data_IF_755335965027
#
_entry.id   IF_755335965027
#
_cell.length_a   1.000
_cell.length_b   1.000
_cell.length_c   1.000
_cell.angle_alpha   90.00
_cell.angle_beta   90.00
_cell.angle_gamma   90.00
#
_symmetry.space_group_name_H-M   'P 1'
#
loop_
_entity.id
_entity.type
_entity.pdbx_description
1 polymer ?
#
# COMPACT_ATOMS: atom_id res chain seq x y z
N UNK A 1 29.32 33.13 9.24
CA UNK A 1 28.61 33.27 10.72
C UNK A 1 29.25 31.72 11.44
N UNK A 2 29.94 31.68 12.40
CA UNK A 2 30.43 30.01 13.05
C UNK A 2 28.86 29.90 14.20
N UNK A 3 29.05 28.66 13.88
CA UNK A 3 27.75 27.82 15.31
C UNK A 3 27.85 26.68 14.95
N UNK A 4 27.55 26.17 16.02
CA UNK A 4 27.42 24.99 16.41
C UNK A 4 26.78 24.09 15.42
N UNK A 5 27.32 23.04 14.58
CA UNK A 5 26.60 22.03 13.68
C UNK A 5 26.13 20.80 14.26
N UNK A 6 24.53 20.49 14.23
CA UNK A 6 24.07 19.46 14.90
C UNK A 6 24.21 17.97 14.21
N UNK A 7 25.22 18.12 13.10
CA UNK A 7 25.23 16.70 12.31
C UNK A 7 26.97 16.43 13.14
N UNK A 8 27.61 17.15 13.22
CA UNK A 8 29.40 16.81 13.54
C UNK A 8 29.54 17.12 15.05
N UNK A 9 28.79 18.08 15.49
CA UNK A 9 29.11 18.90 17.03
C UNK A 9 29.98 19.80 17.37
N UNK A 10 30.86 19.61 16.33
CA UNK A 10 32.10 20.91 16.10
C UNK A 10 31.18 22.04 15.48
N UNK A 11 31.67 23.50 15.54
CA UNK A 11 31.51 24.88 15.76
C UNK A 11 32.77 25.04 14.27
N UNK A 12 31.70 25.61 13.33
CA UNK A 12 32.11 25.91 11.97
C UNK A 12 31.15 26.75 11.18
N UNK A 13 31.62 27.82 9.94
CA UNK A 13 30.80 28.37 9.22
C UNK A 13 30.00 27.74 8.62
N UNK A 14 28.40 27.77 8.56
CA UNK A 14 27.42 27.09 8.28
C UNK A 14 27.76 26.95 6.63
N UNK A 15 28.52 27.38 6.13
CA UNK A 15 28.71 26.94 4.41
C UNK A 15 29.57 26.00 4.52
N UNK A 16 30.31 25.68 5.65
CA UNK A 16 31.70 24.35 5.10
C UNK A 16 30.41 23.21 5.35
N UNK A 17 30.37 22.50 4.64
CA UNK A 17 30.02 21.08 4.20
C UNK A 17 31.39 20.12 5.27
N UNK A 18 30.41 19.42 6.51
CA UNK A 18 31.06 18.83 7.43
C UNK A 18 31.30 17.29 6.98
N UNK A 19 30.41 16.97 5.95
CA UNK A 19 30.24 15.79 5.39
C UNK A 19 29.34 14.50 6.52
N UNK A 20 29.10 15.37 7.73
CA UNK A 20 27.96 14.19 8.49
C UNK A 20 26.52 14.65 8.05
N UNK A 21 26.56 15.57 7.32
CA UNK A 21 24.79 16.13 7.04
C UNK A 21 24.47 14.80 6.17
N UNK A 22 23.38 14.12 6.84
CA UNK A 22 23.31 13.28 5.26
C UNK A 22 22.38 13.73 4.28
N UNK A 23 22.33 13.24 3.01
CA UNK A 23 22.36 13.43 1.26
C UNK A 23 20.74 13.54 1.50
N UNK A 24 20.11 14.41 1.16
CA UNK A 24 18.77 14.95 1.71
C UNK A 24 18.06 14.48 0.64
N UNK A 25 18.20 13.30 -0.64
CA UNK A 25 17.68 13.51 -1.80
C UNK A 25 17.52 11.68 -1.53
N UNK A 26 16.46 11.52 -1.19
CA UNK A 26 15.97 9.88 -0.67
C UNK A 26 15.35 9.89 -2.57
N UNK A 27 15.63 9.12 -3.29
CA UNK A 27 15.26 9.12 -4.52
C UNK A 27 13.66 8.22 -4.86
N UNK A 28 13.04 9.09 -5.55
CA UNK A 28 11.85 7.98 -5.55
C UNK A 28 11.67 7.19 -6.44
N UNK A 29 11.19 5.83 -5.71
CA UNK A 29 11.46 4.53 -6.28
C UNK A 29 10.45 4.71 -7.63
N UNK A 30 10.36 3.52 -8.22
CA UNK A 30 9.40 3.26 -9.66
C UNK A 30 8.30 3.19 -8.75
N UNK A 31 8.14 2.39 -7.71
CA UNK A 31 6.76 2.55 -7.24
C UNK A 31 6.24 4.02 -6.77
N UNK A 32 6.80 4.53 -6.18
CA UNK A 32 6.09 5.74 -5.35
C UNK A 32 6.06 6.84 -7.04
N UNK A 33 7.03 6.63 -7.81
CA UNK A 33 6.23 7.07 -9.48
C UNK A 33 5.08 6.65 -9.96
N UNK A 34 4.90 4.85 -9.59
CA UNK A 34 3.72 4.21 -10.26
C UNK A 34 2.48 5.13 -9.36
N UNK A 35 2.82 4.91 -8.32
CA UNK A 35 1.58 5.59 -7.00
C UNK A 35 0.98 6.90 -7.40
N UNK A 36 1.98 7.72 -7.91
CA UNK A 36 1.22 9.14 -8.15
C UNK A 36 0.79 8.72 -9.23
N UNK A 37 0.74 8.44 -10.42
CA UNK A 37 0.53 8.31 -11.80
C UNK A 37 -1.49 8.42 -11.53
N UNK A 38 -1.98 9.20 -12.78
CA UNK A 38 -3.30 8.94 -12.96
C UNK A 38 -3.88 7.29 -13.34
N UNK A 39 -3.53 7.06 -13.70
CA UNK A 39 -3.72 5.10 -13.92
C UNK A 39 -4.16 4.52 -12.80
N UNK A 40 -2.65 4.94 -12.10
CA UNK A 40 -3.28 4.18 -10.78
C UNK A 40 -4.39 4.69 -9.85
N UNK A 41 -4.18 6.04 -9.91
CA UNK A 41 -5.16 6.94 -9.03
C UNK A 41 -6.89 6.24 -9.71
N UNK A 42 -7.10 5.86 -11.17
CA UNK A 42 -8.29 5.48 -11.40
C UNK A 42 -8.48 3.96 -11.72
N UNK A 43 -7.64 3.39 -11.18
CA UNK A 43 -7.53 2.03 -11.40
C UNK A 43 -8.12 1.86 -9.58
N UNK A 44 -7.15 2.45 -8.47
CA UNK A 44 -7.28 2.32 -6.78
C UNK A 44 -9.38 2.48 -6.96
N UNK A 45 -9.58 3.30 -7.42
CA UNK A 45 -10.85 3.94 -7.09
C UNK A 45 -12.31 3.30 -7.84
N UNK A 46 -11.44 2.22 -9.08
CA UNK A 46 -12.47 1.18 -10.48
C UNK A 46 -12.36 0.54 -8.84
N UNK A 47 -11.36 -0.10 -7.97
CA UNK A 47 -11.42 -1.73 -7.21
C UNK A 47 -12.22 -0.82 -6.11
N UNK A 48 -11.98 0.37 -5.53
CA UNK A 48 -13.11 1.14 -4.64
C UNK A 48 -14.44 0.58 -4.77
N UNK A 49 -14.66 0.74 -6.38
CA UNK A 49 -15.99 0.87 -6.27
C UNK A 49 -16.51 -0.70 -6.61
N UNK A 50 -15.87 -1.10 -7.35
CA UNK A 50 -16.10 -2.71 -7.40
C UNK A 50 -16.59 -3.28 -6.15
N UNK A 51 -15.38 -2.93 -4.95
CA UNK A 51 -15.30 -3.62 -3.54
C UNK A 51 -16.27 -2.91 -2.80
N UNK A 52 -17.28 -1.88 -3.33
CA UNK A 52 -17.82 -1.01 -2.62
C UNK A 52 -17.63 -0.40 -1.00
N UNK A 53 -16.42 -0.22 -1.52
CA UNK A 53 -15.41 1.00 -0.66
C UNK A 53 -15.58 0.41 0.64
N UNK A 54 -15.40 -0.96 0.66
CA UNK A 54 -15.61 -1.99 2.33
C UNK A 54 -14.27 -2.81 2.23
N UNK A 55 -14.11 -3.26 3.22
CA UNK A 55 -12.80 -3.99 3.69
C UNK A 55 -13.29 -6.21 3.15
N UNK A 56 -12.60 -6.55 1.90
CA UNK A 56 -13.39 -7.57 1.33
C UNK A 56 -13.20 -8.82 2.18
N UNK A 57 -11.92 -8.41 2.92
CA UNK A 57 -11.59 -9.63 4.13
C UNK A 57 -12.85 -9.53 4.88
N UNK A 58 -13.23 -8.23 5.87
CA UNK A 58 -14.36 -8.21 7.03
C UNK A 58 -15.55 -8.94 6.64
N UNK A 59 -16.13 -8.25 5.32
CA UNK A 59 -17.13 -8.56 5.13
C UNK A 59 -17.60 -10.16 4.92
N UNK A 60 -16.34 -10.99 4.72
CA UNK A 60 -16.47 -11.98 4.70
C UNK A 60 -16.49 -13.09 5.97
N UNK A 61 -16.28 -12.08 7.12
CA UNK A 61 -15.63 -12.27 8.29
C UNK A 61 -14.98 -13.26 8.21
N UNK A 62 -13.41 -13.16 7.40
CA UNK A 62 -12.09 -14.09 8.22
C UNK A 62 -11.81 -13.18 8.35
N UNK A 63 -10.43 -13.66 9.21
CA UNK A 63 -9.47 -13.23 10.18
C UNK A 63 -9.92 -12.27 10.88
N UNK A 64 -10.67 -12.99 11.66
CA UNK A 64 -11.55 -11.57 12.48
C UNK A 64 -10.81 -10.71 13.39
N UNK A 65 -11.16 -9.14 12.99
CA UNK A 65 -10.62 -7.71 13.66
C UNK A 65 -11.84 -7.08 13.75
N UNK A 66 -11.99 -7.22 15.47
CA UNK A 66 -13.06 -6.27 16.09
C UNK A 66 -14.58 -6.30 16.03
N UNK A 67 -15.03 -7.77 15.44
CA UNK A 67 -16.35 -7.95 15.14
C UNK A 67 -17.03 -7.06 14.12
N UNK A 68 -16.06 -6.53 13.40
CA UNK A 68 -16.79 -5.37 11.83
C UNK A 68 -16.93 -6.59 11.08
N UNK A 69 -18.18 -6.76 10.58
CA UNK A 69 -18.45 -7.11 9.43
C UNK A 69 -18.20 -6.52 8.28
N UNK A 70 -19.22 -5.40 8.28
CA UNK A 70 -19.61 -4.06 7.40
C UNK A 70 -18.52 -2.82 7.72
N UNK A 71 -17.02 -3.05 7.74
CA UNK A 71 -16.00 -2.27 7.82
C UNK A 71 -15.91 -1.30 6.41
N UNK A 72 -15.82 -0.01 6.74
CA UNK A 72 -15.80 0.67 5.76
C UNK A 72 -14.38 2.02 6.20
N UNK A 73 -13.66 1.78 7.05
CA UNK A 73 -12.94 2.43 8.24
C UNK A 73 -11.48 2.44 7.38
N UNK A 74 -10.56 3.14 6.55
CA UNK A 74 -9.19 3.10 6.36
C UNK A 74 -8.87 2.36 5.22
N UNK A 75 -9.85 2.04 4.29
CA UNK A 75 -9.69 1.49 3.19
C UNK A 75 -8.57 1.76 2.22
N UNK A 76 -7.95 0.83 2.06
CA UNK A 76 -6.29 0.70 0.86
C UNK A 76 -7.00 -0.35 0.50
N UNK A 77 -6.32 -0.05 -0.95
CA UNK A 77 -5.77 -1.15 -2.07
C UNK A 77 -5.07 -1.58 -1.87
N UNK A 78 -5.01 -3.01 -1.87
CA UNK A 78 -3.58 -3.78 -1.79
C UNK A 78 -3.26 -4.74 -2.63
N UNK A 79 -2.15 -4.56 -3.24
CA UNK A 79 -0.96 -5.38 -4.10
C UNK A 79 -1.36 -7.06 -3.95
N UNK A 80 -2.02 -7.97 -4.37
CA UNK A 80 -1.61 -9.76 -3.89
C UNK A 80 -0.33 -9.73 -4.22
N UNK A 81 0.19 -9.62 -5.29
CA UNK A 81 1.16 -9.91 -5.93
C UNK A 81 1.95 -8.72 -5.68
N UNK A 82 2.97 -8.36 -5.16
CA UNK A 82 3.47 -6.71 -5.18
C UNK A 82 4.12 -6.45 -6.00
N UNK A 83 4.38 -5.07 -5.86
CA UNK A 83 5.02 -4.05 -7.16
C UNK A 83 6.49 -4.77 -7.91
N UNK A 84 6.98 -5.36 -6.77
CA UNK A 84 8.29 -5.90 -7.08
C UNK A 84 8.19 -7.23 -7.46
N UNK A 85 7.36 -8.46 -6.93
CA UNK A 85 7.12 -9.39 -7.46
C UNK A 85 6.69 -9.56 -8.91
N UNK A 86 5.91 -8.72 -9.38
CA UNK A 86 4.92 -8.56 -10.28
C UNK A 86 4.23 -7.51 -10.98
N UNK A 87 4.85 -6.73 -11.47
CA UNK A 87 4.87 -5.24 -11.62
C UNK A 87 3.92 -5.31 -13.20
N UNK A 88 3.86 -6.61 -13.89
CA UNK A 88 3.03 -7.00 -15.33
C UNK A 88 1.88 -6.37 -14.63
N UNK A 89 1.18 -7.66 -13.32
CA UNK A 89 -0.15 -7.50 -12.78
C UNK A 89 -0.42 -5.93 -12.11
N UNK A 90 0.07 -4.79 -12.39
CA UNK A 90 -0.03 -3.71 -11.53
C UNK A 90 -1.30 -3.19 -11.09
N UNK A 91 -2.22 -3.00 -12.73
CA UNK A 91 -3.31 -2.67 -12.58
C UNK A 91 -4.30 -3.43 -13.07
N UNK A 92 -4.26 -5.15 -12.48
CA UNK A 92 -4.90 -6.62 -12.89
C UNK A 92 -5.77 -6.18 -11.33
N UNK A 93 -6.88 -6.37 -12.00
CA UNK A 93 -8.40 -6.57 -11.14
C UNK A 93 -8.05 -7.56 -10.15
N UNK A 94 -7.55 -8.93 -10.66
CA UNK A 94 -7.09 -10.16 -10.00
C UNK A 94 -5.70 -10.54 -9.32
N UNK A 95 -5.19 -8.85 -9.15
CA UNK A 95 -4.37 -8.94 -8.33
C UNK A 95 -4.39 -7.67 -7.40
N UNK A 96 -5.96 -7.13 -7.45
CA UNK A 96 -5.98 -5.96 -6.44
C UNK A 96 -7.43 -6.25 -5.87
N UNK A 97 -7.28 -5.67 -4.57
CA UNK A 97 -8.20 -5.93 -3.06
C UNK A 97 -8.35 -4.85 -2.31
N UNK A 98 -9.58 -4.46 -2.05
CA UNK A 98 -9.70 -3.20 -1.06
C UNK A 98 -10.06 -3.69 0.31
N UNK A 99 -9.25 -3.41 1.23
CA UNK A 99 -9.20 -3.71 2.43
C UNK A 99 -8.71 -3.10 3.19
N UNK A 100 -9.07 -3.26 4.79
CA UNK A 100 -8.81 -2.16 6.00
C UNK A 100 -7.39 -1.88 6.46
N UNK A 101 -7.12 -0.84 6.80
CA UNK A 101 -5.32 -0.76 7.19
C UNK A 101 -5.11 -2.29 8.29
N UNK A 102 -5.86 -2.51 9.23
CA UNK A 102 -5.06 -3.97 9.72
C UNK A 102 -5.39 -5.15 8.84
N UNK A 103 -6.40 -5.79 7.83
CA UNK A 103 -6.14 -6.26 7.18
C UNK A 103 -4.92 -6.69 5.92
N UNK A 104 -4.47 -4.99 5.62
CA UNK A 104 -3.28 -4.52 4.73
C UNK A 104 -2.40 -5.22 5.51
N UNK A 105 -1.90 -4.61 7.11
CA UNK A 105 -0.98 -4.92 7.43
C UNK A 105 -0.48 -6.77 7.58
N UNK A 106 -2.07 -7.60 7.89
CA UNK A 106 -2.02 -9.40 8.09
C UNK A 106 -1.18 -9.52 6.36
N UNK A 107 -1.87 -8.72 5.63
CA UNK A 107 -1.45 -9.92 4.00
C UNK A 107 0.00 -9.55 3.49
N UNK A 108 0.38 -8.25 4.11
CA UNK A 108 1.92 -7.87 4.31
C UNK A 108 2.68 -8.80 4.74
N UNK A 109 2.42 -8.72 6.28
CA UNK A 109 3.00 -9.75 6.86
C UNK A 109 2.76 -11.62 6.33
N UNK A 110 1.82 -11.77 5.21
CA UNK A 110 1.76 -13.00 5.00
C UNK A 110 0.71 -13.66 6.03
N UNK A 111 0.27 -13.12 6.51
CA UNK A 111 -1.18 -14.03 7.98
C UNK A 111 -2.26 -14.20 7.15
N UNK A 112 -2.24 -13.49 6.12
CA UNK A 112 -3.47 -14.05 5.00
C UNK A 112 -2.84 -14.21 4.06
N UNK A 113 -2.86 -15.91 3.60
CA UNK A 113 -1.98 -16.01 2.77
C UNK A 113 -2.79 -15.72 1.26
N UNK A 114 -1.80 -15.34 0.30
CA UNK A 114 -2.25 -14.75 -1.28
C UNK A 114 -3.09 -15.38 -1.52
N UNK A 115 -3.34 -16.43 -1.89
CA UNK A 115 -4.47 -17.36 -2.76
C UNK A 115 -5.55 -17.18 -1.90
N UNK A 116 -6.16 -16.92 -0.45
CA UNK A 116 -7.65 -16.41 -0.14
C UNK A 116 -7.77 -14.61 -0.97
N UNK A 117 -6.46 -14.08 -0.82
CA UNK A 117 -7.02 -12.96 -1.34
C UNK A 117 -7.36 -12.92 -3.00
N UNK A 118 -6.50 -14.11 -3.90
CA UNK A 118 -7.09 -14.42 -4.90
C UNK A 118 -8.05 -14.97 -5.23
N UNK A 119 -8.20 -15.81 -4.34
CA UNK A 119 -9.68 -16.31 -4.49
C UNK A 119 -10.83 -15.25 -4.15
N UNK A 120 -10.60 -14.62 -3.34
CA UNK A 120 -11.90 -13.05 -2.91
C UNK A 120 -12.28 -12.40 -4.43
N UNK A 121 -11.06 -12.24 -5.26
CA UNK A 121 -10.90 -10.66 -6.15
C UNK A 121 -11.31 -11.92 -7.45
N UNK A 122 -11.20 -13.13 -7.49
CA UNK A 122 -11.60 -13.70 -8.86
C UNK A 122 -13.14 -14.17 -8.87
N UNK A 123 -13.35 -14.34 -7.37
CA UNK A 123 -15.20 -14.67 -7.27
C UNK A 123 -15.78 -13.08 -7.44
N UNK A 124 -15.30 -11.74 -7.39
CA UNK A 124 -15.75 -10.68 -7.52
C UNK A 124 -15.69 -10.02 -9.55
N UNK A 125 -14.60 -10.68 -10.14
CA UNK A 125 -14.36 -10.38 -11.26
C UNK A 125 -15.29 -11.61 -11.82
N UNK A 126 -15.86 -13.13 -11.47
CA UNK A 126 -16.29 -13.89 -12.28
C UNK A 126 -17.31 -14.70 -11.07
N UNK A 127 -18.49 -13.40 -10.74
CA UNK A 127 -19.41 -13.89 -10.15
C UNK A 127 -20.27 -15.55 -11.06
N UNK A 128 -20.68 -16.42 -10.11
CA UNK A 128 -21.09 -17.31 -10.83
C UNK A 128 -22.38 -17.29 -11.14
N UNK A 129 -22.57 -17.10 -12.49
CA UNK A 129 -23.95 -17.55 -13.37
C UNK A 129 -25.07 -17.88 -12.24
N UNK A 130 -25.97 -17.00 -11.99
CA UNK A 130 -27.39 -17.39 -11.02
C UNK A 130 -28.23 -18.26 -12.21
#
# INVERSE_FOLDING_TARGET
>A
MLKSCKYCGRIHDSKLDCGKKPSGYKRTSYKDKFRWTSLWKNKRDEIKRRDRRMCQVCIRELYAYGARKYNFQDIQVHHIDSLEENYSRRLDNENLIAICSHHHEMAEQGEIPKQVLFDIVREQEYPPTS
#
